data_IF_639015330899
#
_entry.id   IF_639015330899
#
_cell.length_a   1.000
_cell.length_b   1.000
_cell.length_c   1.000
_cell.angle_alpha   90.00
_cell.angle_beta   90.00
_cell.angle_gamma   90.00
#
_symmetry.space_group_name_H-M   'P 1'
#
loop_
_entity.id
_entity.type
_entity.pdbx_description
1 polymer ?
#
# COMPACT_ATOMS: atom_id res chain seq x y z
N UNK A 1 6.16 11.36 1.43
CA UNK A 1 4.95 11.01 1.00
C UNK A 1 3.39 11.85 1.62
N UNK A 2 3.22 11.66 2.90
CA UNK A 2 2.19 12.51 3.45
C UNK A 2 1.78 13.73 3.36
N UNK A 3 3.00 14.90 3.23
CA UNK A 3 2.49 15.83 3.00
C UNK A 3 2.62 16.57 1.71
N UNK A 4 3.08 15.38 1.06
CA UNK A 4 2.73 15.74 -0.62
C UNK A 4 1.03 15.48 -0.90
N UNK A 5 1.35 14.79 -0.31
CA UNK A 5 -0.93 14.34 -0.83
C UNK A 5 -1.34 14.94 -0.25
N UNK A 6 -1.08 15.74 1.19
CA UNK A 6 -2.00 16.73 1.70
C UNK A 6 -2.04 17.88 0.72
N UNK A 7 -0.89 18.00 0.15
CA UNK A 7 -0.97 19.66 -0.86
C UNK A 7 -1.38 19.41 -1.91
N UNK A 8 -1.37 17.78 -2.75
CA UNK A 8 -2.07 17.63 -3.90
C UNK A 8 -3.59 17.56 -3.82
N UNK A 9 -4.01 17.47 -2.76
CA UNK A 9 -5.60 17.16 -1.89
C UNK A 9 -6.19 18.47 -2.08
N UNK A 10 -5.25 19.20 -1.47
CA UNK A 10 -5.37 21.19 -1.74
C UNK A 10 -5.64 21.29 -2.63
N UNK A 11 -4.99 21.14 -3.70
CA UNK A 11 -4.80 21.66 -5.39
C UNK A 11 -5.86 21.02 -5.80
N UNK A 12 -6.47 20.07 -5.68
CA UNK A 12 -7.57 19.09 -6.13
C UNK A 12 -9.18 19.32 -6.22
N UNK A 13 -8.91 20.04 -4.38
CA UNK A 13 -10.17 20.48 -3.67
C UNK A 13 -10.25 22.17 -4.51
N UNK A 14 -9.58 22.60 -4.57
CA UNK A 14 -8.87 23.91 -5.43
C UNK A 14 -9.26 24.26 -6.91
N UNK A 15 -9.52 23.10 -7.75
CA UNK A 15 -9.13 23.14 -8.98
C UNK A 15 -8.56 23.71 -9.63
N UNK A 16 -7.04 23.65 -8.85
CA UNK A 16 -5.66 24.37 -9.67
C UNK A 16 -5.27 23.43 -10.03
N UNK A 17 -4.81 23.86 -11.61
CA UNK A 17 -3.86 23.28 -12.72
C UNK A 17 -2.71 21.91 -12.38
N UNK A 18 -2.99 21.38 -12.06
CA UNK A 18 -1.81 20.77 -11.22
C UNK A 18 -1.25 19.11 -12.09
N UNK A 19 -0.26 19.41 -13.60
CA UNK A 19 0.01 18.59 -14.33
C UNK A 19 1.84 17.96 -14.51
N UNK A 20 2.01 17.41 -13.39
CA UNK A 20 3.50 16.72 -12.88
C UNK A 20 3.63 15.79 -14.08
N UNK A 21 2.13 15.00 -14.65
CA UNK A 21 2.99 14.05 -15.05
C UNK A 21 2.35 14.27 -16.69
N UNK A 22 2.45 15.44 -17.05
CA UNK A 22 2.24 16.06 -18.46
C UNK A 22 3.63 14.64 -19.17
N UNK A 23 2.69 14.16 -20.37
CA UNK A 23 4.05 13.36 -21.38
C UNK A 23 3.87 12.11 -20.82
N UNK A 24 3.95 11.85 -19.16
CA UNK A 24 4.37 10.33 -18.52
C UNK A 24 3.27 9.22 -18.69
N UNK A 25 3.52 7.75 -18.80
CA UNK A 25 2.84 6.66 -19.09
C UNK A 25 2.36 6.68 -18.01
N UNK A 26 1.53 5.51 -17.23
CA UNK A 26 1.85 4.39 -16.12
C UNK A 26 1.13 3.44 -16.42
N UNK A 27 2.15 2.32 -16.20
CA UNK A 27 1.31 0.98 -16.72
C UNK A 27 0.66 0.64 -15.33
N UNK A 28 -0.82 0.11 -15.51
CA UNK A 28 -1.23 -0.89 -14.24
C UNK A 28 -1.15 -1.88 -14.33
N UNK A 29 -0.79 -3.01 -13.77
CA UNK A 29 -0.66 -4.54 -14.01
C UNK A 29 -1.55 -5.19 -13.38
N UNK A 30 -2.71 -5.81 -13.63
CA UNK A 30 -3.89 -6.17 -12.48
C UNK A 30 -3.73 -7.86 -12.99
N UNK A 31 -3.21 -8.76 -11.78
CA UNK A 31 -3.56 -10.41 -11.60
C UNK A 31 -5.00 -10.39 -11.05
N UNK A 32 -5.23 -9.62 -10.09
CA UNK A 32 -6.88 -9.37 -9.42
C UNK A 32 -7.47 -8.78 -9.62
N UNK A 33 -8.60 -8.71 -9.86
CA UNK A 33 -9.49 -7.80 -10.44
C UNK A 33 -9.65 -6.48 -9.34
N UNK A 34 -9.81 -5.71 -9.35
CA UNK A 34 -10.29 -4.45 -8.03
C UNK A 34 -10.78 -2.91 -8.98
N UNK A 35 -11.86 -2.71 -8.74
CA UNK A 35 -12.46 -1.57 -9.17
C UNK A 35 -11.95 -0.02 -8.59
N UNK A 36 -11.61 -0.48 -7.35
CA UNK A 36 -11.22 0.55 -6.50
C UNK A 36 -9.67 1.14 -6.79
N UNK A 37 -8.83 0.25 -6.58
CA UNK A 37 -7.38 0.23 -7.23
C UNK A 37 -6.99 1.22 -8.78
N UNK A 38 -8.15 0.21 -9.62
CA UNK A 38 -8.23 0.86 -10.96
C UNK A 38 -8.61 2.03 -11.16
N UNK A 39 -9.81 2.65 -10.84
CA UNK A 39 -10.21 4.10 -10.77
C UNK A 39 -9.38 4.89 -9.85
N UNK A 40 -8.89 4.34 -8.62
CA UNK A 40 -7.98 5.55 -7.94
C UNK A 40 -6.88 5.91 -8.93
N UNK A 41 -5.81 4.95 -9.57
CA UNK A 41 -4.87 5.19 -10.15
C UNK A 41 -4.86 5.75 -11.44
N UNK A 42 -5.79 5.11 -12.20
CA UNK A 42 -6.34 6.08 -13.41
C UNK A 42 -6.66 6.91 -13.68
N UNK A 43 -7.48 7.55 -12.82
CA UNK A 43 -7.91 8.64 -13.03
C UNK A 43 -6.82 9.76 -11.79
N UNK A 44 -6.10 9.71 -10.84
CA UNK A 44 -5.40 10.30 -10.15
C UNK A 44 -4.35 10.50 -11.50
N UNK A 45 -3.98 9.66 -11.90
CA UNK A 45 -2.63 10.06 -12.60
C UNK A 45 -3.05 11.15 -14.06
N UNK A 46 -4.46 10.22 -14.78
CA UNK A 46 -5.03 11.44 -15.93
C UNK A 46 -5.19 12.64 -15.05
N UNK A 47 -5.79 13.03 -13.57
CA UNK A 47 -5.86 14.25 -13.45
C UNK A 47 -4.51 15.28 -13.37
N UNK A 48 -3.37 14.46 -12.99
CA UNK A 48 -2.14 14.99 -12.98
C UNK A 48 -1.31 15.15 -14.07
N UNK A 49 -1.77 14.49 -15.29
CA UNK A 49 -1.78 15.02 -16.89
C UNK A 49 -1.03 13.87 -17.68
N UNK A 50 -1.10 12.83 -17.03
CA UNK A 50 -0.59 11.98 -17.59
C UNK A 50 -1.41 10.68 -17.81
N UNK A 51 -1.03 9.81 -18.69
CA UNK A 51 -2.32 8.38 -19.23
C UNK A 51 -1.38 7.19 -18.54
N UNK A 52 -2.67 6.56 -18.50
CA UNK A 52 -2.90 5.33 -17.46
C UNK A 52 -3.06 4.43 -18.37
N UNK A 53 -2.31 3.11 -18.35
CA UNK A 53 -2.49 1.96 -19.15
C UNK A 53 -3.49 0.64 -18.16
N UNK A 54 -4.34 0.12 -18.44
CA UNK A 54 -5.00 -1.26 -17.71
C UNK A 54 -4.85 -2.32 -18.36
N UNK A 55 -3.90 -3.09 -17.77
CA UNK A 55 -3.28 -4.58 -18.08
C UNK A 55 -3.74 -5.36 -17.21
N UNK A 56 -5.09 -6.08 -17.29
CA UNK A 56 -5.77 -7.31 -16.60
C UNK A 56 -4.74 -8.39 -17.17
N UNK A 57 -5.60 -9.63 -16.48
CA UNK A 57 -4.83 -10.94 -16.07
C UNK A 57 -4.65 -11.80 -17.75
N UNK A 58 -5.64 -11.39 -18.70
CA UNK A 58 -5.77 -11.72 -20.23
C UNK A 58 -4.92 -11.13 -21.38
N UNK A 59 -4.47 -10.21 -20.47
CA UNK A 59 -3.45 -8.86 -21.26
C UNK A 59 -2.21 -9.85 -21.27
N UNK A 60 -1.81 -9.98 -20.25
CA UNK A 60 -0.29 -10.03 -19.94
C UNK A 60 0.12 -11.81 -19.11
N UNK A 61 -0.39 -12.48 -18.77
CA UNK A 61 -0.33 -13.39 -18.18
C UNK A 61 0.72 -13.79 -17.11
N UNK A 62 1.00 -12.37 -16.33
CA UNK A 62 2.10 -12.46 -16.03
C UNK A 62 2.88 -13.59 -15.06
N UNK A 63 3.92 -13.85 -15.01
CA UNK A 63 4.41 -15.31 -14.39
C UNK A 63 4.00 -16.61 -14.89
N UNK A 64 3.01 -16.51 -15.91
CA UNK A 64 2.85 -18.13 -16.83
C UNK A 64 2.85 -17.56 -18.23
N UNK A 65 2.70 -16.41 -19.02
CA UNK A 65 2.94 -16.80 -20.47
C UNK A 65 4.49 -16.13 -20.55
N UNK A 66 5.16 -14.90 -19.49
CA UNK A 66 5.68 -14.80 -19.89
C UNK A 66 6.79 -14.18 -18.70
N UNK A 67 7.91 -14.37 -18.68
CA UNK A 67 8.88 -14.40 -17.55
C UNK A 67 9.11 -12.82 -16.79
N UNK A 68 8.86 -12.26 -15.47
CA UNK A 68 8.26 -11.04 -15.02
C UNK A 68 9.66 -10.34 -15.42
N UNK A 69 10.52 -10.39 -15.47
CA UNK A 69 11.91 -10.06 -15.73
C UNK A 69 11.79 -9.40 -17.07
N UNK A 70 10.97 -9.98 -17.60
CA UNK A 70 10.94 -9.91 -19.06
C UNK A 70 10.06 -8.77 -19.34
N UNK A 71 8.55 -8.80 -18.41
CA UNK A 71 7.44 -8.04 -18.41
C UNK A 71 8.66 -6.67 -17.90
N UNK A 72 8.85 -6.98 -17.10
CA UNK A 72 10.06 -5.43 -16.27
C UNK A 72 10.75 -4.60 -17.60
N UNK A 73 11.11 -5.11 -18.04
CA UNK A 73 12.49 -4.71 -19.17
C UNK A 73 11.33 -3.70 -20.33
N UNK A 74 10.57 -4.78 -20.51
CA UNK A 74 9.48 -4.37 -21.47
C UNK A 74 9.06 -2.71 -20.89
N UNK A 75 7.83 -2.83 -20.08
CA UNK A 75 7.57 -1.77 -19.33
C UNK A 75 8.55 -0.57 -19.15
N UNK A 76 9.65 -0.67 -18.91
CA UNK A 76 10.94 -0.13 -18.79
C UNK A 76 10.86 0.85 -19.93
N UNK A 77 10.98 0.34 -21.01
CA UNK A 77 10.76 1.06 -22.49
C UNK A 77 9.66 2.05 -22.42
N UNK A 78 9.15 1.41 -22.73
CA UNK A 78 7.80 2.44 -22.80
C UNK A 78 6.98 3.25 -22.02
N UNK A 79 7.12 2.94 -20.66
CA UNK A 79 6.22 3.36 -19.41
C UNK A 79 7.53 4.47 -18.57
N UNK A 80 6.66 5.43 -17.67
CA UNK A 80 7.82 6.11 -16.97
C UNK A 80 7.28 5.63 -15.71
N UNK A 81 6.14 4.72 -14.99
CA UNK A 81 5.66 4.41 -13.74
C UNK A 81 4.89 2.61 -14.03
N UNK A 82 5.57 2.04 -13.48
CA UNK A 82 4.50 0.73 -13.41
C UNK A 82 3.99 0.78 -11.70
N UNK A 83 2.44 0.79 -11.86
CA UNK A 83 1.74 -0.34 -10.80
C UNK A 83 1.53 -1.61 -10.90
N UNK A 84 1.66 -2.49 -10.08
CA UNK A 84 1.26 -4.13 -9.99
C UNK A 84 0.30 -4.31 -8.90
N UNK A 85 -0.62 -4.81 -9.25
CA UNK A 85 -1.54 -5.76 -7.76
C UNK A 85 -1.56 -7.25 -8.49
N UNK A 86 -0.29 -7.93 -7.52
CA UNK A 86 -0.40 -9.20 -7.81
C UNK A 86 -0.86 -10.41 -7.10
N UNK A 87 -0.83 -11.53 -6.95
CA UNK A 87 -0.68 -12.28 -5.12
C UNK A 87 0.78 -12.54 -5.25
N UNK A 88 1.78 -13.33 -5.51
CA UNK A 88 2.70 -13.53 -5.45
C UNK A 88 3.45 -12.44 -5.19
N UNK A 89 4.33 -11.98 -3.99
CA UNK A 89 4.96 -10.91 -3.41
C UNK A 89 5.94 -11.17 -3.97
N UNK A 90 6.96 -12.08 -4.15
CA UNK A 90 8.52 -12.32 -4.84
C UNK A 90 8.18 -11.93 -6.36
N UNK A 91 6.89 -12.10 -7.03
CA UNK A 91 6.21 -11.59 -8.60
C UNK A 91 6.74 -9.73 -8.28
N UNK A 92 6.59 -9.09 -7.26
CA UNK A 92 6.27 -7.79 -7.45
C UNK A 92 7.72 -7.33 -6.68
N UNK A 93 8.51 -7.96 -6.19
CA UNK A 93 10.17 -7.50 -6.04
C UNK A 93 10.55 -7.82 -7.41
N UNK A 94 10.65 -9.01 -7.93
CA UNK A 94 11.58 -9.63 -9.38
C UNK A 94 11.36 -8.04 -10.44
N UNK A 95 9.76 -8.05 -10.07
CA UNK A 95 9.52 -6.67 -10.99
C UNK A 95 10.12 -4.82 -10.98
N UNK A 96 10.51 -5.25 -9.66
CA UNK A 96 10.99 -4.17 -9.31
C UNK A 96 12.69 -3.77 -9.45
N UNK A 97 13.16 -5.44 -9.37
CA UNK A 97 14.58 -6.06 -9.34
C UNK A 97 15.28 -5.56 -10.96
N UNK A 98 14.32 -5.72 -11.98
CA UNK A 98 14.46 -5.79 -13.04
C UNK A 98 14.36 -4.56 -13.98
N UNK A 99 13.30 -3.33 -13.16
CA UNK A 99 12.99 -2.40 -13.43
C UNK A 99 13.58 -1.12 -13.36
N UNK A 100 13.97 -0.04 -14.10
CA UNK A 100 14.75 0.58 -14.79
C UNK A 100 13.77 1.59 -14.17
N UNK A 101 12.72 1.45 -13.85
CA UNK A 101 11.31 3.17 -14.00
C UNK A 101 10.74 2.80 -12.33
N UNK A 102 10.22 3.46 -11.38
CA UNK A 102 9.25 3.59 -10.44
C UNK A 102 8.52 2.28 -10.47
N UNK A 103 8.64 1.13 -9.58
CA UNK A 103 7.31 0.31 -9.45
C UNK A 103 6.72 0.52 -8.30
N UNK A 104 5.70 0.47 -8.51
CA UNK A 104 4.50 1.38 -7.37
C UNK A 104 3.52 -0.56 -6.81
N UNK A 105 3.52 -0.91 -5.15
CA UNK A 105 3.09 -2.12 -5.19
C UNK A 105 1.34 -2.08 -4.91
N UNK A 106 0.66 -1.71 -5.78
CA UNK A 106 -0.48 -1.98 -5.81
C UNK A 106 -1.64 -2.55 -4.70
N UNK A 107 -0.71 -4.04 -3.96
CA UNK A 107 -0.81 -4.83 -3.62
C UNK A 107 -0.71 -6.32 -4.00
N UNK A 108 -0.32 -7.07 -2.76
CA UNK A 108 -0.14 -8.51 -3.11
C UNK A 108 -0.76 -9.04 -1.80
N UNK A 109 -0.18 -10.66 -1.67
CA UNK A 109 -0.93 -11.24 -0.74
C UNK A 109 0.06 -11.00 0.91
N UNK A 110 1.16 -10.59 0.48
CA UNK A 110 2.10 -9.87 2.10
C UNK A 110 1.60 -9.00 2.48
N UNK A 111 1.51 -7.87 1.24
CA UNK A 111 1.42 -6.62 1.99
C UNK A 111 0.32 -5.51 0.89
N UNK A 112 -0.25 -4.54 1.59
CA UNK A 112 -1.18 -3.83 0.69
C UNK A 112 -0.17 -2.04 1.18
N UNK A 113 0.80 -1.56 0.87
CA UNK A 113 1.49 -0.31 1.75
C UNK A 113 0.65 0.65 0.88
N UNK A 114 -0.17 1.13 -0.11
CA UNK A 114 -1.22 1.97 -0.34
C UNK A 114 -2.32 2.30 0.16
N UNK A 115 -2.89 1.03 1.13
CA UNK A 115 -3.89 0.67 1.47
C UNK A 115 -3.41 1.81 3.17
N UNK A 116 -2.45 1.11 3.83
CA UNK A 116 -1.84 2.15 4.79
C UNK A 116 -1.38 3.02 5.12
N UNK A 117 -0.92 3.78 3.55
CA UNK A 117 -0.50 5.01 3.04
C UNK A 117 -2.10 6.01 2.99
N UNK A 118 -2.93 5.23 2.96
CA UNK A 118 -4.01 6.28 2.94
C UNK A 118 -5.14 6.05 4.57
N UNK A 119 -4.85 5.21 5.03
CA UNK A 119 -5.67 4.89 6.38
C UNK A 119 -4.60 5.77 7.27
N UNK A 120 -3.36 5.94 7.29
CA UNK A 120 -2.85 6.86 8.06
C UNK A 120 -2.64 8.51 7.87
N UNK A 121 -3.30 8.39 6.79
CA UNK A 121 -3.52 9.91 6.14
C UNK A 121 -4.85 10.33 6.90
N UNK A 122 -5.42 9.65 6.43
CA UNK A 122 -7.11 9.50 7.14
C UNK A 122 -6.76 10.09 8.65
N UNK A 123 -6.29 9.27 9.03
CA UNK A 123 -5.89 9.71 10.75
C UNK A 123 -5.44 10.98 11.03
N UNK A 124 -4.50 11.27 10.25
CA UNK A 124 -3.46 12.65 10.18
C UNK A 124 -4.82 13.71 9.69
N UNK A 125 -5.76 13.70 8.84
CA UNK A 125 -6.86 14.40 8.36
C UNK A 125 -8.01 14.79 9.50
N UNK A 126 -8.12 13.52 10.25
CA UNK A 126 -9.11 13.76 11.22
C UNK A 126 -8.31 13.85 13.14
N UNK A 127 -7.07 13.72 13.28
CA UNK A 127 -6.60 13.75 14.38
C UNK A 127 -6.01 15.05 14.33
N UNK A 128 -5.50 15.78 12.75
CA UNK A 128 -4.72 16.70 13.14
C UNK A 128 -3.25 16.00 13.19
N UNK A 129 -2.58 14.66 14.14
CA UNK A 129 -1.52 14.88 14.34
C UNK A 129 -1.23 13.24 14.00
N UNK A 130 -0.31 12.61 13.76
CA UNK A 130 0.36 11.67 14.00
C UNK A 130 1.39 10.95 14.88
N UNK A 131 1.68 11.62 15.21
CA UNK A 131 2.53 11.95 16.50
C UNK A 131 2.34 10.61 17.75
N UNK A 132 3.00 9.37 17.56
CA UNK A 132 2.41 7.97 17.91
C UNK A 132 1.38 7.60 18.41
N UNK A 133 0.06 7.86 17.25
CA UNK A 133 -1.06 7.32 17.20
C UNK A 133 -1.37 5.90 17.98
N UNK A 134 -2.05 5.45 18.12
CA UNK A 134 -2.77 4.13 19.39
C UNK A 134 -3.52 3.71 18.06
N UNK A 135 -3.39 3.14 17.56
CA UNK A 135 -4.24 2.14 16.28
C UNK A 135 -4.45 0.63 16.82
N UNK A 136 -5.65 0.44 17.21
CA UNK A 136 -5.66 -1.53 17.55
C UNK A 136 -6.49 -1.50 15.80
N UNK A 137 -6.12 -3.09 15.41
CA UNK A 137 -6.66 -3.72 13.96
C UNK A 137 -7.48 -4.83 14.68
N UNK A 138 -8.04 -4.82 13.94
CA UNK A 138 -9.30 -6.13 14.74
C UNK A 138 -9.75 -7.41 13.48
N UNK A 139 -9.00 -8.29 13.41
CA UNK A 139 -9.32 -9.37 12.17
C UNK A 139 -8.05 -10.18 12.09
N UNK A 140 -8.16 -10.71 10.75
CA UNK A 140 -7.06 -11.91 10.78
C UNK A 140 -5.37 -11.04 10.46
N UNK A 141 -4.52 -11.36 10.83
CA UNK A 141 -3.24 -11.13 10.41
C UNK A 141 -2.81 -11.33 8.59
N UNK A 142 -3.56 -10.81 8.07
CA UNK A 142 -3.61 -10.67 6.71
C UNK A 142 -1.82 -9.72 6.53
N UNK A 143 -2.36 -9.46 5.16
CA UNK A 143 -1.36 -8.19 4.17
C UNK A 143 -1.69 -6.89 4.85
N UNK A 144 -2.98 -6.02 5.35
CA UNK A 144 -3.00 -5.24 5.99
C UNK A 144 -2.04 -5.62 6.88
N UNK A 145 -2.44 -5.85 8.36
CA UNK A 145 -1.49 -6.29 9.35
C UNK A 145 0.14 -5.98 8.96
N UNK A 146 0.72 -7.07 8.18
CA UNK A 146 1.74 -6.72 7.76
C UNK A 146 2.23 -5.38 6.97
N UNK A 147 1.41 -5.05 6.78
CA UNK A 147 1.60 -3.35 5.82
C UNK A 147 1.57 -2.00 7.29
N UNK A 148 0.77 -2.82 8.25
CA UNK A 148 0.69 -1.91 9.46
C UNK A 148 2.35 -1.62 10.05
N UNK A 149 2.61 -2.70 10.32
CA UNK A 149 4.10 -3.59 10.97
C UNK A 149 5.23 -2.85 10.34
N UNK A 150 5.27 -2.86 9.03
CA UNK A 150 6.47 -2.30 7.83
C UNK A 150 6.45 -0.44 8.15
N UNK A 151 4.62 0.25 8.35
CA UNK A 151 4.49 1.35 8.38
C UNK A 151 5.11 1.80 10.62
N UNK A 152 5.09 1.08 11.00
CA UNK A 152 5.45 0.95 12.54
C UNK A 152 7.12 1.19 12.56
N UNK A 153 7.57 0.39 11.67
CA UNK A 153 8.94 0.66 11.43
C UNK A 153 9.94 1.92 11.25
N UNK A 154 8.85 2.98 10.46
CA UNK A 154 9.15 3.79 10.40
C UNK A 154 8.61 5.13 10.73
N UNK A 155 6.86 4.55 11.31
CA UNK A 155 6.23 6.05 12.42
C UNK A 155 6.50 5.78 13.75
N UNK A 156 6.73 5.85 14.82
CA UNK A 156 6.27 5.73 16.06
C UNK A 156 5.12 5.69 16.15
N UNK A 157 4.27 4.45 16.94
CA UNK A 157 2.63 3.99 17.06
C UNK A 157 2.82 2.97 18.19
N UNK A 158 1.77 3.16 18.91
CA UNK A 158 1.36 1.80 19.52
C UNK A 158 0.55 1.36 19.23
N UNK A 159 1.26 0.11 18.21
CA UNK A 159 0.11 -1.30 17.43
C UNK A 159 -0.28 -2.38 17.83
N UNK A 160 -1.75 -2.19 18.16
CA UNK A 160 -1.93 -3.74 18.79
C UNK A 160 -2.94 -4.12 17.45
N UNK A 161 -2.74 -5.65 17.33
CA UNK A 161 -2.88 -6.44 16.40
C UNK A 161 -3.67 -7.39 17.00
N UNK A 162 -5.36 -7.29 17.17
CA UNK A 162 -6.33 -8.29 17.77
C UNK A 162 -6.74 -9.15 16.63
N UNK A 163 -6.88 -10.54 16.58
CA UNK A 163 -6.64 -11.45 16.14
C UNK A 163 -7.08 -12.66 16.84
N UNK A 164 -7.57 -14.01 16.62
CA UNK A 164 -7.54 -15.11 17.15
C UNK A 164 -6.12 -15.77 16.65
N UNK A 165 -5.96 -16.66 17.91
CA UNK A 165 -4.89 -17.07 18.47
C UNK A 165 -4.18 -18.35 16.64
N UNK A 166 -5.30 -18.96 15.71
CA UNK A 166 -4.35 -19.57 14.76
C UNK A 166 -4.63 -18.42 13.40
N UNK A 167 -4.80 -16.83 13.79
CA UNK A 167 -4.76 -15.85 12.73
C UNK A 167 -3.66 -14.79 13.06
N UNK A 168 -2.66 -15.16 13.52
CA UNK A 168 -1.74 -14.39 14.30
C UNK A 168 -0.93 -13.97 12.42
N UNK A 169 -0.60 -12.58 12.37
CA UNK A 169 0.26 -12.16 11.19
C UNK A 169 1.82 -13.09 11.45
N UNK A 170 2.28 -13.35 10.28
CA UNK A 170 3.55 -13.90 10.44
C UNK A 170 4.72 -13.25 11.26
N UNK A 171 4.90 -14.60 11.52
CA UNK A 171 6.23 -13.83 13.14
C UNK A 171 7.54 -13.37 12.85
N UNK A 172 7.90 -13.21 11.60
CA UNK A 172 9.20 -13.10 10.72
C UNK A 172 8.98 -11.11 10.90
N UNK A 173 7.66 -10.59 9.86
CA UNK A 173 7.23 -9.71 10.43
C UNK A 173 7.26 -9.01 11.84
N UNK A 174 6.63 -9.54 12.78
CA UNK A 174 6.16 -9.22 13.89
C UNK A 174 7.61 -8.90 14.70
N UNK A 175 8.51 -9.89 13.97
CA UNK A 175 10.13 -9.47 14.94
C UNK A 175 11.20 -8.51 14.58
N UNK A 176 10.47 -8.49 13.30
CA UNK A 176 11.53 -7.47 12.75
C UNK A 176 10.88 -5.82 12.68
N UNK A 177 9.46 -5.86 13.29
CA UNK A 177 8.66 -4.50 14.12
C UNK A 177 8.98 -4.35 14.89
N UNK A 178 8.98 -5.59 16.21
CA UNK A 178 9.75 -5.13 17.46
C UNK A 178 11.03 -5.07 17.45
N UNK A 179 12.03 -5.58 16.66
CA UNK A 179 13.10 -4.99 16.86
C UNK A 179 13.95 -3.80 16.40
N UNK A 180 12.85 -3.08 15.28
CA UNK A 180 13.50 -1.80 14.78
C UNK A 180 13.07 -0.80 15.80
N UNK A 181 12.89 -0.92 17.11
CA UNK A 181 12.48 -0.35 18.49
C UNK A 181 11.85 0.97 17.50
N UNK A 182 11.08 1.30 17.42
CA UNK A 182 10.20 2.46 16.70
C UNK A 182 9.36 2.73 17.37
N UNK A 183 8.46 1.29 17.34
CA UNK A 183 6.74 1.42 17.84
C UNK A 183 6.94 0.42 18.57
N UNK A 184 6.14 0.47 19.59
CA UNK A 184 4.99 -0.21 20.42
C UNK A 184 4.14 -1.33 20.02
N UNK A 185 4.39 -2.25 19.68
CA UNK A 185 4.11 -3.62 19.18
C UNK A 185 3.66 -4.85 19.67
N UNK A 186 2.18 -4.68 20.09
CA UNK A 186 1.60 -6.20 20.74
C UNK A 186 0.17 -6.96 20.07
N UNK A 187 0.31 -7.82 20.53
CA UNK A 187 -0.58 -8.87 20.06
C UNK A 187 -1.41 -9.27 20.69
N UNK A 188 -3.17 -9.29 20.98
CA UNK A 188 -4.11 -9.88 21.14
C UNK A 188 -5.30 -10.44 21.04
N UNK A 189 -5.59 -11.52 21.79
CA UNK A 189 -6.60 -12.16 21.17
C UNK A 189 -8.33 -12.05 21.68
N UNK A 190 -8.24 -10.52 23.07
CA UNK A 190 -9.38 -10.19 23.47
C UNK A 190 -9.53 -9.17 23.42
N UNK A 191 -10.72 -8.84 22.22
CA UNK A 191 -11.36 -7.76 21.48
C UNK A 191 -11.61 -7.01 22.44
N UNK A 192 -12.01 -7.07 23.48
CA UNK A 192 -12.59 -6.18 24.86
C UNK A 192 -11.22 -5.35 25.66
N UNK A 193 -10.10 -5.85 25.81
CA UNK A 193 -8.97 -5.93 26.00
C UNK A 193 -8.36 -4.43 25.09
N UNK A 194 -8.33 -5.44 23.66
CA UNK A 194 -7.55 -4.33 22.44
C UNK A 194 -8.13 -3.57 22.44
N UNK A 195 -9.48 -2.94 22.66
CA UNK A 195 -10.59 -1.88 22.41
C UNK A 195 -9.86 -0.87 23.35
N UNK A 196 -9.93 -1.03 24.81
CA UNK A 196 -9.29 -0.23 25.96
C UNK A 196 -8.36 0.51 25.96
N UNK A 197 -7.50 -0.11 25.13
CA UNK A 197 -6.02 0.48 24.97
C UNK A 197 -5.40 1.64 23.80
N UNK A 198 -6.97 1.73 22.68
CA UNK A 198 -7.03 2.78 21.53
C UNK A 198 -7.27 3.99 21.74
N UNK A 199 -7.75 4.86 20.85
CA UNK A 199 -7.53 6.19 20.49
C UNK A 199 -8.08 5.82 18.84
N UNK A 200 -7.88 4.56 18.11
CA UNK A 200 -8.26 4.58 16.47
C UNK A 200 -8.39 2.71 16.68
N UNK A 201 -9.75 2.45 16.09
CA UNK A 201 -10.47 1.21 15.43
C UNK A 201 -10.56 1.08 14.20
N UNK A 202 -9.74 0.08 13.29
CA UNK A 202 -9.72 -0.74 12.07
C UNK A 202 -9.89 -1.94 12.26
N UNK A 203 -11.50 -2.19 11.75
CA UNK A 203 -11.95 -3.29 11.85
C UNK A 203 -11.60 -3.66 10.09
N UNK A 204 -11.84 -4.63 9.53
CA UNK A 204 -12.05 -5.54 8.32
C UNK A 204 -13.62 -6.49 8.75
#
# INVERSE_FOLDING_TARGET
ILKLAKDLKSKFHQKEDFKHFKNRSLAMIFAKPSARTRVSFETGFEWMGGHALFLGPNDIGIGKREAIKDISRLFSRYNDVVMARLFDHDHIIELAEYSTIPVINGLTDYNHPCQIMTDIFTIWEHMGSIENPKIVYMGDGNNIVHSWLQLAMRISMDFVCCCPEDYKPDDGTIQKAIDSNISNISISHDPKEAVQLSLIHISE
#
